data_IF_215217478645
#
_entry.id   IF_215217478645
#
_cell.length_a   1.000
_cell.length_b   1.000
_cell.length_c   1.000
_cell.angle_alpha   90.00
_cell.angle_beta   90.00
_cell.angle_gamma   90.00
#
_symmetry.space_group_name_H-M   'P 1'
#
loop_
_entity.id
_entity.type
_entity.pdbx_description
1 polymer ?
#
# COMPACT_ATOMS: atom_id res chain seq x y z
N UNK A 1 -6.68 -12.53 -21.74
CA UNK A 1 -5.72 -11.79 -21.23
C UNK A 1 -6.22 -10.58 -20.05
N UNK A 2 -5.66 -10.98 -19.24
CA UNK A 2 -6.49 -9.99 -17.93
C UNK A 2 -5.55 -8.68 -18.35
N UNK A 3 -6.48 -7.39 -18.13
CA UNK A 3 -6.20 -6.32 -18.15
C UNK A 3 -5.62 -6.12 -16.82
N UNK A 4 -4.17 -4.71 -17.29
CA UNK A 4 -3.53 -4.58 -15.84
C UNK A 4 -4.44 -3.77 -15.04
N UNK A 5 -4.12 -3.42 -13.53
CA UNK A 5 -5.11 -2.98 -12.86
C UNK A 5 -3.93 -1.91 -12.90
N UNK A 6 -4.76 -1.17 -11.85
CA UNK A 6 -4.31 0.57 -12.27
C UNK A 6 -3.07 0.73 -11.19
N UNK A 7 -2.68 -0.24 -10.32
CA UNK A 7 -1.53 -0.07 -9.78
C UNK A 7 -0.10 -0.43 -10.58
N UNK A 8 -0.37 -1.86 -11.54
CA UNK A 8 0.44 -2.31 -12.45
C UNK A 8 0.80 -1.28 -13.10
N UNK A 9 -0.64 -0.49 -14.08
CA UNK A 9 -0.35 1.02 -14.52
C UNK A 9 0.70 1.85 -14.09
N UNK A 10 0.46 2.31 -12.73
CA UNK A 10 1.33 3.14 -12.03
C UNK A 10 2.73 2.56 -12.39
N UNK A 11 3.11 1.29 -11.77
CA UNK A 11 4.12 0.60 -11.73
C UNK A 11 4.97 0.60 -13.15
N UNK A 12 4.10 0.83 -14.29
CA UNK A 12 4.81 0.75 -15.38
C UNK A 12 4.84 2.55 -16.45
N UNK A 13 4.16 2.95 -15.66
CA UNK A 13 4.39 4.38 -15.90
C UNK A 13 4.02 4.64 -16.63
N UNK A 14 2.75 4.13 -16.75
CA UNK A 14 1.71 4.73 -18.46
C UNK A 14 0.73 5.49 -17.09
N UNK A 15 0.24 5.47 -16.80
CA UNK A 15 -0.69 6.74 -15.90
C UNK A 15 0.53 7.54 -14.74
N UNK A 16 -0.03 8.74 -14.43
CA UNK A 16 0.58 9.65 -13.68
C UNK A 16 0.16 9.34 -11.67
N UNK A 17 1.04 9.58 -10.91
CA UNK A 17 0.97 9.21 -9.34
C UNK A 17 2.14 9.78 -8.79
N UNK A 18 1.50 10.50 -7.27
CA UNK A 18 2.40 11.09 -6.75
C UNK A 18 2.99 10.20 -5.90
N UNK A 19 4.03 10.22 -6.49
CA UNK A 19 5.17 8.82 -6.02
C UNK A 19 5.77 9.41 -5.06
N UNK A 20 6.16 9.10 -3.84
CA UNK A 20 7.37 9.63 -3.13
C UNK A 20 8.76 8.71 -2.40
N UNK A 21 7.97 7.45 -3.16
CA UNK A 21 9.19 6.45 -2.46
C UNK A 21 9.05 5.23 -3.93
N UNK A 22 10.39 4.89 -4.52
CA UNK A 22 10.37 3.89 -5.33
C UNK A 22 11.46 3.23 -5.07
N UNK A 23 11.94 1.95 -5.31
CA UNK A 23 12.89 0.83 -5.64
C UNK A 23 12.79 -0.10 -6.85
N UNK A 24 13.52 -1.08 -6.79
CA UNK A 24 13.58 -1.95 -7.33
C UNK A 24 12.52 -3.49 -6.45
N UNK A 25 11.97 -3.10 -5.78
CA UNK A 25 10.60 -3.89 -5.30
C UNK A 25 9.40 -3.23 -4.99
N UNK A 26 9.36 -2.14 -4.48
CA UNK A 26 7.84 -1.52 -4.45
C UNK A 26 7.77 0.09 -4.64
N UNK A 27 6.94 0.58 -4.59
CA UNK A 27 6.27 1.82 -5.28
C UNK A 27 5.38 2.40 -4.06
N UNK A 28 5.26 3.61 -3.75
CA UNK A 28 4.64 4.12 -2.43
C UNK A 28 4.59 5.94 -3.55
N UNK A 29 2.94 6.15 -3.10
CA UNK A 29 2.38 6.68 -3.45
C UNK A 29 0.77 7.29 -3.21
N UNK A 30 0.72 8.62 -2.99
CA UNK A 30 -0.37 8.95 -2.54
C UNK A 30 -1.47 8.91 -2.98
N UNK A 31 -2.77 8.42 -2.10
CA UNK A 31 -4.25 7.83 -2.17
C UNK A 31 -4.80 9.13 -3.09
N UNK A 32 -5.39 9.06 -4.03
CA UNK A 32 -6.11 10.18 -4.89
C UNK A 32 -7.62 10.35 -4.04
N UNK A 33 -7.82 9.15 -2.94
CA UNK A 33 -9.08 9.73 -2.36
C UNK A 33 -8.79 9.23 -0.89
N UNK A 34 -7.84 10.63 -0.50
CA UNK A 34 -7.57 10.24 1.13
C UNK A 34 -8.09 10.00 2.14
N UNK A 35 -8.39 9.05 3.10
CA UNK A 35 -9.09 8.86 4.20
C UNK A 35 -9.03 9.47 5.28
N UNK A 36 -7.61 10.11 5.38
CA UNK A 36 -6.82 10.55 6.71
C UNK A 36 -6.08 11.66 6.11
N UNK A 37 -5.45 12.49 6.94
CA UNK A 37 -4.44 13.67 6.47
C UNK A 37 -2.95 13.14 5.77
N UNK A 38 -2.67 11.98 6.11
CA UNK A 38 -1.70 11.55 5.73
C UNK A 38 -2.32 9.68 5.28
N UNK A 39 -2.50 9.70 3.54
CA UNK A 39 -2.85 8.44 3.28
C UNK A 39 -1.74 7.67 1.97
N UNK A 40 -1.23 6.82 2.48
CA UNK A 40 -0.14 6.39 0.88
C UNK A 40 -0.41 5.13 1.18
N UNK A 41 -0.44 4.56 -0.11
CA UNK A 41 -0.65 3.47 -0.81
C UNK A 41 1.17 2.64 -1.27
N UNK A 42 1.95 1.66 -0.48
CA UNK A 42 2.82 0.75 -0.73
C UNK A 42 2.25 -0.40 -1.72
N UNK A 43 3.23 -0.59 -2.32
CA UNK A 43 3.15 -1.81 -3.29
C UNK A 43 3.61 -2.13 -4.27
N UNK A 44 4.10 -3.88 -4.09
CA UNK A 44 5.03 -4.36 -4.59
C UNK A 44 5.14 -4.34 -6.15
N UNK A 45 6.03 -4.26 -6.47
CA UNK A 45 6.40 -4.20 -8.24
C UNK A 45 5.82 -5.80 -8.68
N UNK A 46 6.36 -6.59 -7.86
CA UNK A 46 5.45 -8.15 -8.21
C UNK A 46 4.18 -8.34 -8.28
N UNK A 47 3.61 -8.47 -8.93
CA UNK A 47 2.34 -8.68 -9.06
C UNK A 47 1.56 -9.69 -8.61
N UNK A 48 1.24 -9.62 -7.10
CA UNK A 48 1.15 -9.97 -6.15
C UNK A 48 -0.59 -9.98 -5.90
N UNK A 49 -1.75 -10.31 -6.11
CA UNK A 49 -3.05 -10.15 -6.19
C UNK A 49 -3.57 -9.76 -5.17
N UNK A 50 -3.26 -10.60 -3.76
CA UNK A 50 -3.73 -10.23 -2.31
C UNK A 50 -2.74 -11.02 -1.22
N UNK A 51 -2.88 -10.25 -0.33
CA UNK A 51 -1.61 -11.08 0.75
C UNK A 51 -2.19 -12.47 1.13
N UNK A 52 -3.22 -13.36 0.55
CA UNK A 52 -3.47 -14.29 0.29
C UNK A 52 -3.07 -15.26 -0.41
N UNK A 53 -2.91 -14.96 -1.35
CA UNK A 53 -1.97 -15.01 -2.57
C UNK A 53 -0.69 -15.27 -2.56
N UNK A 54 0.12 -14.46 -1.70
CA UNK A 54 1.51 -14.38 -1.39
C UNK A 54 2.04 -16.24 -1.19
N UNK A 55 2.62 -16.48 -1.78
CA UNK A 55 3.90 -17.76 -1.37
C UNK A 55 5.00 -17.52 -0.46
N UNK A 56 5.82 -18.47 -0.04
CA UNK A 56 6.54 -18.52 0.64
C UNK A 56 8.19 -17.94 0.53
N UNK A 57 8.12 -17.61 -0.61
CA UNK A 57 8.99 -16.95 -1.33
C UNK A 57 9.11 -15.42 -1.10
N UNK A 58 7.83 -15.12 -1.45
CA UNK A 58 7.64 -13.44 -1.41
C UNK A 58 7.62 -13.08 0.15
N UNK A 59 7.94 -14.28 1.29
CA UNK A 59 7.93 -13.34 2.82
C UNK A 59 8.86 -12.26 2.78
N UNK A 60 10.32 -12.11 1.98
CA UNK A 60 11.02 -11.05 2.43
C UNK A 60 11.33 -9.95 1.94
N UNK A 61 9.86 -10.25 0.97
CA UNK A 61 9.67 -8.94 -0.39
C UNK A 61 8.29 -8.36 0.66
N UNK A 62 7.64 -8.42 1.19
CA UNK A 62 6.19 -8.54 2.39
C UNK A 62 7.16 -7.62 3.65
N UNK A 63 8.29 -8.30 4.28
CA UNK A 63 9.18 -7.91 5.30
C UNK A 63 9.82 -6.02 5.00
N UNK A 64 10.20 -6.44 3.77
CA UNK A 64 10.50 -5.20 2.64
C UNK A 64 9.44 -4.24 2.82
N UNK A 65 8.39 -4.27 2.50
CA UNK A 65 7.35 -3.18 2.15
C UNK A 65 7.21 -2.87 4.12
N UNK A 66 7.11 -4.06 4.86
CA UNK A 66 6.94 -3.31 6.41
C UNK A 66 8.27 -2.26 6.68
N UNK A 67 9.17 -2.23 6.17
CA UNK A 67 10.23 -1.92 6.38
C UNK A 67 10.25 0.01 5.87
N UNK A 68 9.80 -0.10 4.71
CA UNK A 68 9.36 0.97 3.87
C UNK A 68 8.18 1.74 4.35
N UNK A 69 7.20 1.00 4.98
CA UNK A 69 6.06 1.29 5.58
C UNK A 69 6.80 2.71 7.15
N UNK A 70 7.50 1.91 7.28
CA UNK A 70 7.95 2.09 8.87
C UNK A 70 9.22 3.38 8.40
N UNK A 71 9.73 3.57 7.87
CA UNK A 71 10.49 4.64 7.52
C UNK A 71 9.59 5.39 6.94
N UNK A 72 8.41 5.47 5.79
CA UNK A 72 7.69 6.55 5.27
C UNK A 72 7.12 7.31 6.67
N UNK A 73 6.91 6.35 7.57
CA UNK A 73 5.95 6.74 9.15
C UNK A 73 6.24 8.20 9.56
N UNK A 74 7.77 7.59 9.67
CA UNK A 74 8.74 8.83 10.21
C UNK A 74 8.99 9.72 9.58
N UNK A 75 9.40 9.61 8.38
CA UNK A 75 9.66 10.96 7.57
C UNK A 75 8.30 11.67 6.71
N UNK A 76 7.50 11.53 7.14
CA UNK A 76 5.82 11.79 6.96
C UNK A 76 5.89 11.95 8.70
N UNK A 77 6.49 12.37 9.34
CA UNK A 77 6.10 13.18 10.91
C UNK A 77 4.76 12.37 11.44
N UNK A 78 4.59 10.74 11.44
CA UNK A 78 3.55 9.99 12.09
C UNK A 78 3.90 9.69 13.46
N UNK A 79 4.31 10.50 14.19
CA UNK A 79 4.76 10.25 15.83
C UNK A 79 4.02 10.27 16.37
N UNK A 80 2.72 10.35 16.26
CA UNK A 80 1.72 10.63 17.09
C UNK A 80 1.10 9.17 17.64
N UNK A 81 1.08 8.35 16.41
CA UNK A 81 1.17 7.05 15.91
C UNK A 81 0.23 6.94 14.57
N UNK A 82 0.29 5.72 14.15
CA UNK A 82 -0.49 5.56 12.37
C UNK A 82 -1.09 4.25 12.54
N UNK A 83 -2.29 3.84 11.53
CA UNK A 83 -2.74 3.23 11.20
C UNK A 83 -2.44 2.30 9.59
N UNK A 84 -1.97 0.60 10.06
CA UNK A 84 -1.85 0.06 8.72
C UNK A 84 -2.94 -1.02 8.04
N UNK A 85 -3.48 -0.58 6.82
CA UNK A 85 -4.38 -2.00 6.61
C UNK A 85 -4.23 -1.85 5.23
N UNK A 86 -4.71 -3.45 5.27
CA UNK A 86 -4.24 -4.27 3.86
C UNK A 86 -5.64 -5.28 4.13
N UNK A 87 -6.30 -4.78 2.89
CA UNK A 87 -7.80 -5.60 2.85
C UNK A 87 -7.38 -6.73 1.99
N UNK A 88 -8.09 -7.59 2.22
CA UNK A 88 -7.89 -9.27 1.53
C UNK A 88 -9.23 -9.57 0.78
N UNK A 89 -9.76 -9.93 -0.52
CA UNK A 89 -10.84 -10.44 -1.08
C UNK A 89 -11.84 -9.68 -0.68
N UNK A 90 -12.96 -9.74 -0.61
CA UNK A 90 -14.48 -9.13 -1.44
C UNK A 90 -14.56 -8.60 0.08
N UNK A 91 -15.21 -9.67 1.29
CA UNK A 91 -15.74 -9.18 2.20
C UNK A 91 -14.56 -8.06 3.14
N UNK A 92 -12.60 -8.24 3.03
CA UNK A 92 -12.10 -7.68 3.37
C UNK A 92 -11.98 -6.04 2.31
N UNK A 93 -12.75 -5.94 1.80
CA UNK A 93 -13.23 -4.33 1.07
C UNK A 93 -12.03 -3.94 0.00
N UNK A 94 -10.86 -5.46 -0.57
CA UNK A 94 -10.14 -4.98 -1.40
C UNK A 94 -10.44 -4.61 -2.90
N UNK A 95 -10.17 -3.58 -2.93
CA UNK A 95 -11.08 -2.48 -4.17
C UNK A 95 -10.27 -3.00 -5.64
N UNK A 96 -8.84 -3.15 -5.51
CA UNK A 96 -7.86 -3.71 -6.46
C UNK A 96 -7.00 -4.85 -6.53
N UNK A 97 -7.05 -5.61 -7.43
CA UNK A 97 -6.50 -6.91 -7.50
C UNK A 97 -5.48 -6.71 -7.35
N UNK A 98 -4.41 -6.30 -6.51
CA UNK A 98 -2.79 -5.98 -6.49
C UNK A 98 -2.88 -5.52 -4.97
N UNK A 99 -2.01 -6.62 -4.17
CA UNK A 99 -1.99 -6.52 -2.85
C UNK A 99 -0.93 -4.57 -2.61
N UNK A 100 -1.67 -3.96 -1.85
CA UNK A 100 -1.76 -3.33 -0.87
C UNK A 100 -1.85 -3.01 -0.20
N UNK A 101 -0.36 -2.01 0.70
CA UNK A 101 -0.82 -1.34 1.90
C UNK A 101 -1.28 0.17 2.27
N UNK A 102 -2.16 0.48 3.17
CA UNK A 102 -2.53 1.56 3.39
C UNK A 102 -1.76 2.38 4.76
N UNK A 103 -1.26 3.51 4.49
CA UNK A 103 -0.30 3.88 5.82
C UNK A 103 -1.33 4.86 5.53
N UNK A 104 -2.02 5.22 6.88
CA UNK A 104 -2.62 6.14 7.04
C UNK A 104 -2.39 6.99 8.79
N UNK A 105 -2.41 8.60 8.54
CA UNK A 105 -2.05 9.17 10.01
C UNK A 105 -2.29 10.56 9.77
N UNK A 106 -2.32 11.21 11.24
CA UNK A 106 -2.72 12.78 10.97
C UNK A 106 -3.93 12.60 11.73
N UNK A 107 -4.60 11.74 12.05
CA UNK A 107 -6.21 11.86 12.74
C UNK A 107 -5.90 11.01 13.84
N UNK A 108 -6.83 11.01 15.25
CA UNK A 108 -7.48 9.94 15.92
C UNK A 108 -8.06 8.90 14.94
N UNK A 109 -7.33 7.51 15.07
CA UNK A 109 -8.79 6.59 14.68
C UNK A 109 -9.04 6.22 15.31
N UNK A 110 -9.95 5.00 15.00
CA UNK A 110 -11.26 4.88 16.01
C UNK A 110 -11.38 3.34 15.87
N UNK A 111 -12.18 2.87 16.98
CA UNK A 111 -12.16 1.02 17.37
C UNK A 111 -13.80 1.12 17.38
N UNK A 112 -14.53 0.02 16.81
CA UNK A 112 -13.23 -0.93 16.01
C UNK A 112 -13.10 -0.26 14.76
N UNK A 113 -12.42 -0.99 13.68
CA UNK A 113 -11.53 -0.46 12.59
C UNK A 113 -12.62 -0.30 10.86
N UNK A 114 -13.91 -0.93 11.20
CA UNK A 114 -14.36 -0.75 10.10
C UNK A 114 -16.18 -1.20 10.51
#
# INVERSE_FOLDING_TARGET
MAEKTIFQRIIDKEIPAKIIFEDDQCVAFHDVAPQAPTHVLIIPKKPITSIASMIDDDANLVAHLWRVIRDLAKQLNLDKGYRVVVNCGRDGGQSVDHLHFHLLGGRQMTWPPG
#
